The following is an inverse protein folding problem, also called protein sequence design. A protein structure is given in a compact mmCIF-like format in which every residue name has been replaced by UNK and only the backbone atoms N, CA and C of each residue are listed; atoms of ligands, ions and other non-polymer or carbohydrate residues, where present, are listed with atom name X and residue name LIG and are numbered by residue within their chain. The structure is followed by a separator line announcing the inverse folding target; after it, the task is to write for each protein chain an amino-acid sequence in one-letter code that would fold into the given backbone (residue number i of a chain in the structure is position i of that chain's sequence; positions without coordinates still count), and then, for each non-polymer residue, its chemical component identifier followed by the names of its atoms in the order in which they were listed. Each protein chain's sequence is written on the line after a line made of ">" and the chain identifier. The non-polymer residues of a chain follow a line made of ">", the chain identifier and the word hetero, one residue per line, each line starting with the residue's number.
data_IF_743608693578
#
_entry.id   IF_743608693578
#
_cell.length_a   1.000
_cell.length_b   1.000
_cell.length_c   1.000
_cell.angle_alpha   90.00
_cell.angle_beta   90.00
_cell.angle_gamma   90.00
#
_symmetry.space_group_name_H-M   'P 1'
#
loop_
_entity.id
_entity.type
_entity.pdbx_description
1 polymer ?
#
# COMPACT_ATOMS: atom_id res chain seq x y z
N UNK A 1 12.90 -21.58 -4.86
CA UNK A 1 12.65 -21.36 -3.21
C UNK A 1 12.52 -20.20 -3.78
N UNK A 2 11.00 -19.23 -3.71
CA UNK A 2 10.68 -18.30 -2.87
C UNK A 2 10.63 -17.61 -1.55
N UNK A 3 11.86 -17.14 -1.50
CA UNK A 3 11.52 -16.56 0.26
C UNK A 3 10.13 -16.30 0.91
N UNK A 4 9.51 -17.10 1.62
CA UNK A 4 8.40 -17.05 2.35
C UNK A 4 8.17 -15.97 3.03
N UNK A 5 8.94 -15.58 3.52
CA UNK A 5 8.62 -14.00 4.13
C UNK A 5 9.45 -12.96 3.38
N UNK A 6 9.35 -12.85 1.99
CA UNK A 6 9.40 -11.62 1.18
C UNK A 6 8.08 -11.30 0.27
N UNK A 7 7.62 -10.22 0.25
CA UNK A 7 6.65 -9.68 -0.39
C UNK A 7 6.60 -8.47 -1.07
N UNK A 8 6.40 -8.94 -2.31
CA UNK A 8 5.80 -7.30 -3.60
C UNK A 8 4.92 -6.67 -2.93
N UNK A 9 4.80 -5.10 -3.25
CA UNK A 9 4.00 -4.61 -2.86
C UNK A 9 2.35 -4.43 -2.91
N UNK A 10 2.00 -5.31 -4.22
CA UNK A 10 0.86 -6.22 -4.37
C UNK A 10 0.51 -7.20 -2.86
N UNK A 11 1.44 -8.17 -2.75
CA UNK A 11 1.34 -8.99 -1.93
C UNK A 11 1.21 -8.07 -0.24
N UNK A 12 2.02 -7.20 -0.27
CA UNK A 12 1.51 -6.49 0.86
C UNK A 12 0.23 -5.91 1.09
N UNK A 13 -0.40 -5.64 0.34
CA UNK A 13 -1.53 -4.54 0.82
C UNK A 13 -2.92 -5.87 0.38
N UNK A 14 -2.46 -6.70 -0.24
CA UNK A 14 -3.24 -8.21 -0.27
C UNK A 14 -3.31 -8.45 1.39
N UNK A 15 -2.04 -8.69 1.93
CA UNK A 15 -2.14 -9.33 3.44
C UNK A 15 -2.43 -8.18 4.57
N UNK A 16 -2.52 -7.07 4.06
CA UNK A 16 -2.97 -5.88 4.97
C UNK A 16 -4.53 -6.15 4.82
N UNK A 17 -5.12 -6.29 3.82
CA UNK A 17 -6.19 -6.35 3.86
C UNK A 17 -7.27 -7.78 4.64
N UNK A 18 -5.90 -8.77 4.00
CA UNK A 18 -6.91 -10.23 5.25
C UNK A 18 -6.39 -9.59 6.12
N UNK A 19 -5.16 -9.22 6.84
CA UNK A 19 -5.32 -9.01 8.50
C UNK A 19 -6.11 -8.00 8.99
N UNK A 20 -5.81 -6.77 8.27
CA UNK A 20 -6.70 -5.93 9.09
C UNK A 20 -8.45 -5.32 8.41
N UNK A 21 -8.75 -6.44 7.38
CA UNK A 21 -9.90 -6.01 6.49
C UNK A 21 -9.93 -4.72 5.75
N UNK A 22 -8.66 -4.10 5.96
CA UNK A 22 -8.55 -2.93 4.89
C UNK A 22 -7.94 -2.81 3.74
N UNK A 23 -8.29 -1.96 2.90
CA UNK A 23 -8.20 -1.81 1.35
C UNK A 23 -7.41 -0.88 1.24
N UNK A 24 -5.75 -0.99 0.56
CA UNK A 24 -5.25 0.41 0.13
C UNK A 24 -4.78 0.07 -0.78
N UNK A 25 -4.43 1.17 -1.45
CA UNK A 25 -3.47 0.91 -2.91
C UNK A 25 -2.10 0.88 -2.65
N UNK A 26 -1.58 0.25 -3.72
CA UNK A 26 0.01 0.51 -3.51
C UNK A 26 0.35 1.72 -3.66
N UNK A 27 0.07 2.57 -4.06
CA UNK A 27 0.77 3.63 -4.09
C UNK A 27 0.70 4.67 -2.92
N UNK A 28 -0.41 4.37 -1.88
CA UNK A 28 -0.57 5.12 -0.67
C UNK A 28 0.26 4.13 0.37
N UNK A 29 0.39 2.56 0.17
CA UNK A 29 1.60 2.26 0.88
C UNK A 29 2.98 2.86 0.27
N UNK A 30 3.17 2.97 -0.86
CA UNK A 30 4.16 3.40 -0.73
C UNK A 30 4.68 4.99 -0.29
N UNK A 31 3.34 5.71 -0.33
CA UNK A 31 3.33 7.46 0.67
C UNK A 31 3.58 6.58 2.20
N UNK A 32 3.53 6.01 2.84
CA UNK A 32 3.87 5.76 3.80
C UNK A 32 5.27 4.82 3.80
N UNK A 33 6.06 4.07 3.17
CA UNK A 33 7.53 3.92 3.22
C UNK A 33 8.03 5.31 2.53
N UNK A 34 8.15 6.08 1.89
CA UNK A 34 8.34 7.31 2.16
C UNK A 34 8.76 8.50 2.97
N UNK A 35 7.20 8.28 3.54
CA UNK A 35 7.41 9.15 5.30
C UNK A 35 7.90 8.34 6.15
N UNK A 36 8.52 7.16 5.88
CA UNK A 36 9.25 6.46 7.40
C UNK A 36 8.03 5.94 8.32
N UNK A 37 7.15 6.22 7.87
CA UNK A 37 5.77 5.43 8.47
C UNK A 37 5.53 4.34 8.54
N UNK A 38 5.68 3.64 7.37
CA UNK A 38 6.39 1.83 7.10
C UNK A 38 7.48 1.44 6.71
N UNK A 39 7.54 -0.37 6.99
CA UNK A 39 8.67 -1.01 7.05
C UNK A 39 9.42 -0.22 5.54
N UNK A 40 11.13 -0.08 5.52
CA UNK A 40 11.76 -0.16 4.03
C UNK A 40 11.72 -1.43 3.56
N UNK A 41 11.90 -1.30 2.18
CA UNK A 41 11.78 -2.54 1.66
C UNK A 41 13.49 -2.86 1.51
N UNK A 42 13.57 -4.47 2.53
CA UNK A 42 14.36 -4.94 2.79
C UNK A 42 15.49 -5.27 1.85
N UNK A 43 14.79 -5.95 0.22
CA UNK A 43 15.30 -6.15 -1.06
C UNK A 43 14.74 -5.91 -2.02
N UNK A 44 15.58 -5.44 -3.14
CA UNK A 44 15.16 -5.17 -4.56
C UNK A 44 15.56 -5.85 -5.60
N UNK A 45 14.68 -6.71 -6.11
CA UNK A 45 14.73 -7.41 -7.32
C UNK A 45 14.49 -6.84 -8.46
N UNK A 46 14.90 -6.26 -9.66
CA UNK A 46 15.05 -6.01 -11.01
C UNK A 46 14.33 -4.26 -10.03
N UNK A 47 13.40 -3.99 -10.90
CA UNK A 47 12.73 -3.06 -10.07
C UNK A 47 11.41 -3.05 -9.19
N UNK A 48 11.41 -4.24 -8.92
CA UNK A 48 10.60 -5.06 -7.31
C UNK A 48 10.67 -5.12 -6.46
N UNK A 49 10.86 -4.11 -5.40
CA UNK A 49 10.81 -3.74 -4.28
C UNK A 49 10.40 -5.01 -3.18
N UNK A 50 10.76 -5.26 -2.27
CA UNK A 50 10.75 -6.04 -1.20
C UNK A 50 10.38 -6.20 0.10
N UNK A 51 9.61 -6.22 0.88
CA UNK A 51 9.57 -6.52 2.17
C UNK A 51 9.62 -7.75 3.19
N UNK A 52 9.79 -7.53 4.14
CA UNK A 52 9.70 -8.30 5.13
C UNK A 52 7.90 -8.78 5.32
N UNK A 53 7.67 -10.34 5.66
CA UNK A 53 6.59 -9.98 6.23
C UNK A 53 6.36 -9.57 6.91
N UNK A 54 6.88 -10.36 8.25
CA UNK A 54 6.81 -9.90 9.32
C UNK A 54 6.53 -8.50 10.09
N UNK A 55 7.61 -8.02 9.18
CA UNK A 55 7.27 -6.57 9.55
C UNK A 55 6.31 -5.57 8.88
N UNK A 56 5.57 -5.92 8.01
CA UNK A 56 4.30 -5.94 7.53
C UNK A 56 3.10 -6.49 8.11
N UNK A 57 3.49 -7.41 9.27
CA UNK A 57 2.41 -8.09 9.74
C UNK A 57 2.09 -6.90 10.96
N UNK A 58 3.66 -6.36 11.65
CA UNK A 58 3.59 -5.92 12.72
C UNK A 58 2.76 -4.37 12.57
N UNK A 59 3.69 -4.10 11.69
CA UNK A 59 3.43 -2.19 11.26
C UNK A 59 1.71 -2.50 11.02
N UNK A 60 1.37 -3.73 9.99
CA UNK A 60 -0.14 -3.55 9.70
C UNK A 60 -1.69 -3.51 10.82
N UNK A 61 -1.10 -4.06 12.27
CA UNK A 61 -1.38 -4.22 12.87
C UNK A 61 -1.73 -3.18 13.66
N UNK A 62 -0.61 -2.16 13.92
CA UNK A 62 -0.22 -1.23 14.79
C UNK A 62 -0.35 0.22 13.89
N UNK A 63 -0.96 -0.02 12.53
CA UNK A 63 -0.74 1.05 11.08
C UNK A 63 -1.27 2.44 11.69
N UNK A 64 -0.53 3.44 11.55
CA UNK A 64 -1.07 5.05 12.36
C UNK A 64 -1.91 5.26 11.10
N UNK A 65 -3.56 5.38 11.44
CA UNK A 65 -4.65 6.02 10.40
C UNK A 65 -5.21 4.53 10.05
N UNK A 66 -5.89 4.00 10.82
CA UNK A 66 -7.09 3.32 10.88
C UNK A 66 -8.06 3.92 10.06
N UNK A 67 -7.96 4.87 9.37
CA UNK A 67 -9.02 5.88 9.23
C UNK A 67 -9.85 5.72 8.38
N UNK A 68 -10.81 5.06 8.46
CA UNK A 68 -12.39 5.03 8.33
C UNK A 68 -12.37 6.45 7.37
N UNK A 69 -12.57 5.82 6.04
CA UNK A 69 -12.69 6.75 5.48
C UNK A 69 -13.69 5.51 4.22
N UNK A 70 -14.67 4.82 4.69
CA UNK A 70 -15.88 4.22 4.18
C UNK A 70 -16.95 5.07 3.58
N UNK A 71 -16.85 6.20 4.08
CA UNK A 71 -18.18 7.47 3.72
C UNK A 71 -17.75 8.13 2.50
N UNK A 72 -16.55 8.18 1.79
CA UNK A 72 -16.09 9.30 0.42
C UNK A 72 -16.73 8.78 -1.08
N UNK A 73 -17.84 8.92 -1.15
CA UNK A 73 -18.40 8.30 -2.70
C UNK A 73 -17.43 8.83 -3.52
N UNK A 74 -16.51 8.01 -4.33
CA UNK A 74 -15.71 8.07 -5.06
C UNK A 74 -15.93 9.37 -6.46
N UNK A 75 -15.07 10.35 -6.10
CA UNK A 75 -15.52 11.33 -7.16
C UNK A 75 -14.88 11.18 -8.24
N UNK A 76 -16.02 10.92 -9.42
CA UNK A 76 -15.17 10.47 -10.75
C UNK A 76 -14.96 12.08 -11.00
N UNK A 77 -13.08 12.52 -11.01
CA UNK A 77 -12.89 13.77 -11.48
C UNK A 77 -13.09 13.87 -13.37
N UNK A 78 -14.40 14.26 -13.31
CA UNK A 78 -14.76 14.78 -14.68
C UNK A 78 -13.51 15.52 -15.20
N UNK A 79 -12.78 15.52 -15.69
CA UNK A 79 -11.96 15.77 -16.93
C UNK A 79 -12.95 16.71 -17.97
N UNK A 80 -12.72 18.05 -17.53
CA UNK A 80 -13.48 18.92 -18.59
C UNK A 80 -12.76 18.85 -19.50
N UNK A 81 -12.93 18.60 -20.64
CA UNK A 81 -12.40 18.91 -22.33
C UNK A 81 -12.21 20.23 -22.41
N UNK A 82 -11.38 21.06 -22.93
CA UNK A 82 -11.50 22.08 -22.94
C UNK A 82 -10.61 22.10 -24.95
N UNK A 83 -11.58 21.59 -25.36
CA UNK A 83 -11.41 22.67 -26.80
C UNK A 83 -11.85 23.56 -26.96
N UNK A 84 -11.07 24.58 -27.31
CA UNK A 84 -11.02 26.10 -27.67
C UNK A 84 -9.82 26.51 -28.41
N UNK A 85 -10.68 26.73 -29.92
CA UNK A 85 -10.14 27.75 -30.76
C UNK A 85 -9.23 27.35 -31.94
#
# INVERSE_FOLDING_TARGET
>A
MANPNRLTAQQVIELIKELTGDEIKVNTFYGYVSRGQAPKAVEKIGNTSLWKKSEIIEWALNRPGRGARTDLPKTRRRTKDTESE
#
